data_IF_149861571465
#
_entry.id   IF_149861571465
#
_cell.length_a   1.000
_cell.length_b   1.000
_cell.length_c   1.000
_cell.angle_alpha   90.00
_cell.angle_beta   90.00
_cell.angle_gamma   90.00
#
_symmetry.space_group_name_H-M   'P 1'
#
loop_
_entity.id
_entity.type
_entity.pdbx_description
1 polymer ?
#
# COMPACT_ATOMS: atom_id res chain seq x y z
N UNK A 1 -42.87 25.68 28.40
CA UNK A 1 -42.60 24.30 27.48
C UNK A 1 -41.65 24.10 26.94
N UNK A 2 -41.02 22.38 26.98
CA UNK A 2 -39.56 22.20 26.50
C UNK A 2 -38.06 22.63 26.29
N UNK A 3 -37.72 22.15 27.26
CA UNK A 3 -35.85 21.80 27.53
C UNK A 3 -35.68 21.20 26.34
N UNK A 4 -34.62 21.68 25.23
CA UNK A 4 -34.03 21.39 24.50
C UNK A 4 -32.68 21.54 24.75
N UNK A 5 -32.30 20.63 25.73
CA UNK A 5 -30.59 20.80 25.91
C UNK A 5 -30.77 19.54 26.18
N UNK A 6 -30.47 18.67 24.81
CA UNK A 6 -29.94 16.75 24.67
C UNK A 6 -29.18 17.14 23.30
N UNK A 7 -28.85 18.18 22.64
CA UNK A 7 -27.51 18.17 21.59
C UNK A 7 -26.19 17.40 21.67
N UNK A 8 -26.52 16.35 21.33
CA UNK A 8 -25.38 15.67 20.55
C UNK A 8 -23.92 15.79 21.17
N UNK A 9 -23.38 14.99 22.08
CA UNK A 9 -21.68 15.27 22.32
C UNK A 9 -21.97 13.53 22.13
N UNK A 10 -21.68 12.82 20.37
CA UNK A 10 -21.78 11.47 20.72
C UNK A 10 -21.32 11.62 18.91
N UNK A 11 -20.03 11.71 18.83
CA UNK A 11 -19.47 11.10 17.27
C UNK A 11 -17.67 11.08 17.69
N UNK A 12 -17.23 11.31 19.14
CA UNK A 12 -15.46 10.74 19.14
C UNK A 12 -15.78 9.18 19.62
N UNK A 13 -16.63 8.67 19.36
CA UNK A 13 -16.15 7.16 19.38
C UNK A 13 -16.23 6.24 18.39
N UNK A 14 -17.04 6.70 17.60
CA UNK A 14 -17.63 5.98 15.84
C UNK A 14 -16.19 5.94 15.15
N UNK A 15 -15.62 7.40 15.11
CA UNK A 15 -13.87 7.38 14.05
C UNK A 15 -13.12 6.41 14.99
N UNK A 16 -12.91 6.17 16.39
CA UNK A 16 -11.92 5.49 16.81
C UNK A 16 -12.59 4.18 16.65
N UNK A 17 -13.75 3.46 16.92
CA UNK A 17 -14.41 2.15 16.14
C UNK A 17 -13.73 1.81 14.94
N UNK A 18 -13.88 3.29 13.63
CA UNK A 18 -13.56 2.62 12.60
C UNK A 18 -11.90 2.46 11.94
N UNK A 19 -10.46 3.25 12.96
CA UNK A 19 -9.26 3.01 12.67
C UNK A 19 -9.40 1.67 13.26
N UNK A 20 -9.77 1.13 14.41
CA UNK A 20 -9.42 -0.32 15.51
C UNK A 20 -10.16 -1.13 14.50
N UNK A 21 -11.17 -1.03 14.33
CA UNK A 21 -11.40 -2.03 12.83
C UNK A 21 -10.43 -2.24 11.60
N UNK A 22 -10.08 -1.53 11.17
CA UNK A 22 -9.10 -1.35 10.16
C UNK A 22 -7.80 -1.76 10.66
N UNK A 23 -7.17 -1.39 11.73
CA UNK A 23 -5.93 -1.92 12.10
C UNK A 23 -6.30 -3.33 12.35
N UNK A 24 -6.91 -3.52 12.99
CA UNK A 24 -7.30 -5.12 13.25
C UNK A 24 -7.58 -5.94 11.40
N UNK A 25 -8.07 -5.93 11.16
CA UNK A 25 -8.45 -6.25 9.51
C UNK A 25 -6.86 -6.46 8.86
N UNK A 26 -5.98 -5.31 9.12
CA UNK A 26 -4.49 -5.06 8.71
C UNK A 26 -3.72 -6.28 9.14
N UNK A 27 -3.85 -6.28 10.33
CA UNK A 27 -3.34 -7.44 11.43
C UNK A 27 -3.41 -8.67 10.91
N UNK A 28 -4.95 -8.82 10.85
CA UNK A 28 -5.44 -10.44 10.50
C UNK A 28 -4.98 -10.67 9.07
N UNK A 29 -4.79 -9.66 8.08
CA UNK A 29 -4.22 -10.18 6.49
C UNK A 29 -2.89 -10.07 6.89
N UNK A 30 -2.40 -9.67 7.72
CA UNK A 30 -0.51 -9.90 7.60
C UNK A 30 -0.48 -11.34 8.40
N UNK A 31 -1.07 -11.77 9.38
CA UNK A 31 -1.10 -13.11 9.97
C UNK A 31 -1.56 -14.02 8.87
N UNK A 32 -2.89 -14.12 7.55
CA UNK A 32 -2.65 -14.68 6.91
C UNK A 32 -1.64 -15.12 5.95
N UNK A 33 -1.34 -13.56 5.24
CA UNK A 33 -0.04 -13.52 4.93
C UNK A 33 1.44 -14.44 5.51
N UNK A 34 1.25 -13.65 6.58
CA UNK A 34 2.85 -14.98 7.12
C UNK A 34 2.41 -16.53 7.37
N UNK A 35 1.00 -16.97 7.66
CA UNK A 35 0.66 -18.27 7.72
C UNK A 35 0.97 -18.60 6.18
N UNK A 36 0.61 -18.30 4.77
CA UNK A 36 0.89 -18.34 3.10
C UNK A 36 2.46 -18.72 3.15
N UNK A 37 3.15 -17.34 3.76
CA UNK A 37 4.43 -17.51 3.69
C UNK A 37 5.31 -18.66 4.47
N UNK A 38 5.01 -19.22 5.40
CA UNK A 38 5.43 -20.14 6.28
C UNK A 38 5.32 -21.64 5.99
N UNK A 39 3.78 -21.42 5.20
CA UNK A 39 3.34 -22.29 3.82
C UNK A 39 4.19 -22.62 2.54
N UNK A 40 4.04 -21.97 2.21
CA UNK A 40 5.17 -21.73 1.00
C UNK A 40 6.51 -21.91 1.40
N UNK A 41 7.14 -21.78 2.64
CA UNK A 41 8.74 -22.36 2.43
C UNK A 41 8.64 -22.92 3.59
N UNK A 42 7.34 -24.02 3.61
CA UNK A 42 7.61 -25.80 4.03
C UNK A 42 7.50 -26.47 2.82
N UNK A 43 6.57 -25.84 1.90
CA UNK A 43 6.46 -26.75 0.41
C UNK A 43 7.85 -26.83 -0.35
N UNK A 44 8.51 -25.08 -0.17
CA UNK A 44 10.04 -25.28 -0.72
C UNK A 44 10.95 -26.37 -0.09
N UNK A 45 11.38 -26.39 1.16
CA UNK A 45 11.99 -27.25 1.91
C UNK A 45 11.44 -28.63 1.76
N UNK A 46 10.36 -28.89 1.65
CA UNK A 46 10.02 -30.42 1.39
C UNK A 46 10.50 -30.86 0.18
N UNK A 47 10.37 -30.24 -1.27
CA UNK A 47 10.60 -30.02 -2.50
C UNK A 47 12.01 -30.38 -2.37
N UNK A 48 12.57 -29.38 -1.78
CA UNK A 48 14.05 -29.33 -1.84
C UNK A 48 14.68 -30.80 -1.20
N UNK A 49 14.16 -31.17 0.06
CA UNK A 49 14.31 -32.46 0.54
C UNK A 49 14.44 -33.33 -0.22
N UNK A 50 13.09 -33.40 -1.02
CA UNK A 50 12.90 -34.88 -1.62
C UNK A 50 13.58 -34.73 -3.05
N UNK A 51 14.04 -33.65 -3.79
CA UNK A 51 15.21 -33.08 -4.75
C UNK A 51 16.46 -33.91 -4.10
N UNK A 52 17.18 -33.86 -2.81
CA UNK A 52 18.23 -33.96 -2.34
C UNK A 52 18.15 -35.57 -2.18
N UNK A 53 16.99 -36.61 -1.96
CA UNK A 53 16.79 -37.63 -1.46
C UNK A 53 16.86 -38.11 -2.99
N UNK A 54 16.43 -37.69 -4.20
CA UNK A 54 16.17 -38.15 -5.82
C UNK A 54 18.00 -38.42 -5.86
N UNK A 55 19.03 -37.20 -5.48
CA UNK A 55 20.23 -37.44 -6.14
C UNK A 55 21.09 -38.15 -5.23
N UNK A 56 20.75 -37.68 -4.15
CA UNK A 56 21.99 -38.67 -3.52
C UNK A 56 21.08 -40.64 -3.82
N UNK A 57 19.95 -40.31 -3.71
CA UNK A 57 19.58 -42.19 -4.45
C UNK A 57 20.30 -42.62 -5.61
N UNK A 58 19.91 -41.53 -6.72
CA UNK A 58 20.89 -42.03 -7.91
C UNK A 58 22.40 -41.89 -7.83
N UNK A 59 22.96 -41.31 -6.90
CA UNK A 59 24.63 -41.08 -6.26
C UNK A 59 25.05 -42.87 -6.33
N UNK A 60 23.83 -43.01 -5.29
CA UNK A 60 24.43 -44.57 -4.58
C UNK A 60 23.95 -45.97 -5.54
N UNK A 61 23.40 -45.68 -6.52
CA UNK A 61 22.15 -46.69 -7.88
C UNK A 61 23.64 -46.92 -8.58
N UNK A 62 23.73 -48.21 -8.73
CA UNK A 62 24.34 -49.00 -10.35
C UNK A 62 23.84 -48.07 -10.95
N UNK A 63 24.18 -47.85 -12.19
CA UNK A 63 24.06 -46.82 -13.38
C UNK A 63 23.37 -47.57 -14.58
N UNK A 64 23.27 -49.36 -14.37
CA UNK A 64 22.33 -49.85 -14.87
C UNK A 64 21.07 -49.60 -14.41
N UNK A 65 20.67 -49.15 -13.30
CA UNK A 65 19.10 -49.45 -13.07
C UNK A 65 18.93 -47.29 -12.60
N UNK A 66 19.37 -46.96 -13.05
CA UNK A 66 18.95 -45.18 -12.69
C UNK A 66 17.99 -44.93 -14.31
N UNK A 67 18.20 -45.71 -15.04
CA UNK A 67 17.29 -45.58 -16.32
C UNK A 67 15.88 -46.25 -16.31
N UNK A 68 15.90 -46.66 -14.97
CA UNK A 68 14.54 -47.51 -14.55
C UNK A 68 14.33 -46.73 -13.27
N UNK A 69 14.77 -46.68 -12.39
CA UNK A 69 14.19 -45.48 -11.33
C UNK A 69 13.47 -44.24 -12.11
N UNK A 70 14.73 -43.46 -13.10
CA UNK A 70 14.04 -42.55 -13.63
C UNK A 70 12.37 -42.16 -14.62
N UNK A 71 12.25 -43.60 -15.07
CA UNK A 71 11.23 -43.74 -15.93
C UNK A 71 9.88 -44.28 -14.74
N UNK A 72 10.39 -44.65 -13.26
CA UNK A 72 9.21 -44.66 -12.71
C UNK A 72 9.01 -43.74 -11.91
N UNK A 73 9.92 -42.70 -11.60
CA UNK A 73 9.37 -41.18 -11.28
C UNK A 73 8.92 -40.40 -11.84
N UNK A 74 9.40 -40.62 -13.15
CA UNK A 74 8.49 -39.39 -14.37
C UNK A 74 7.07 -40.10 -14.35
N UNK A 75 6.97 -40.92 -14.25
CA UNK A 75 5.12 -41.60 -14.91
C UNK A 75 4.34 -40.78 -13.50
N UNK A 76 4.96 -40.93 -12.32
CA UNK A 76 4.27 -40.28 -10.90
C UNK A 76 4.25 -39.15 -10.57
N UNK A 77 5.14 -38.12 -11.38
CA UNK A 77 4.85 -36.50 -11.27
C UNK A 77 3.73 -35.90 -12.48
N UNK A 78 3.79 -36.68 -13.86
CA UNK A 78 2.40 -36.08 -14.64
C UNK A 78 0.82 -35.71 -14.00
N UNK A 79 0.53 -36.04 -12.91
CA UNK A 79 -0.69 -35.97 -11.98
C UNK A 79 -0.74 -34.68 -11.23
N UNK A 80 0.44 -34.28 -11.21
CA UNK A 80 0.91 -32.84 -10.44
C UNK A 80 0.98 -31.75 -11.27
N UNK A 81 1.00 -31.49 -12.40
CA UNK A 81 1.46 -30.20 -13.60
C UNK A 81 0.38 -29.37 -13.32
N UNK A 82 -0.97 -30.13 -13.81
CA UNK A 82 -2.13 -28.94 -14.02
C UNK A 82 -2.23 -27.64 -12.77
N UNK A 83 -1.88 -27.86 -11.50
CA UNK A 83 -1.86 -27.12 -10.47
C UNK A 83 -0.91 -26.10 -10.32
N UNK A 84 0.53 -26.25 -11.14
CA UNK A 84 1.84 -25.55 -11.28
C UNK A 84 1.46 -24.79 -12.41
N UNK A 85 0.76 -25.70 -13.55
CA UNK A 85 0.31 -24.81 -14.79
C UNK A 85 -0.24 -23.73 -14.82
N UNK A 86 -1.51 -23.21 -13.80
CA UNK A 86 -2.29 -22.99 -14.03
C UNK A 86 -1.55 -21.40 -12.76
N UNK A 87 -1.05 -21.46 -12.13
CA UNK A 87 -0.04 -20.72 -10.87
C UNK A 87 0.98 -19.79 -12.13
N UNK A 88 1.60 -20.47 -12.60
CA UNK A 88 2.57 -20.20 -13.91
C UNK A 88 2.09 -19.02 -15.11
N UNK A 89 0.61 -19.01 -15.73
CA UNK A 89 -0.33 -18.83 -16.20
C UNK A 89 -0.86 -17.65 -15.63
N UNK A 90 -0.88 -17.70 -14.29
CA UNK A 90 -1.79 -16.39 -13.42
C UNK A 90 -0.16 -15.50 -13.54
N UNK A 91 0.64 -15.86 -13.25
CA UNK A 91 1.72 -14.91 -13.02
C UNK A 91 2.29 -14.58 -14.30
N UNK A 92 2.52 -15.10 -15.56
CA UNK A 92 2.54 -14.48 -17.08
C UNK A 92 1.63 -13.32 -17.36
N UNK A 93 0.15 -13.66 -16.89
CA UNK A 93 -0.89 -12.67 -16.78
C UNK A 93 -0.93 -11.70 -16.49
N UNK A 94 -0.39 -11.85 -15.19
CA UNK A 94 -0.28 -10.71 -14.15
C UNK A 94 0.90 -9.88 -14.52
N UNK A 95 2.02 -10.57 -15.09
CA UNK A 95 3.14 -9.56 -16.02
C UNK A 95 2.63 -8.97 -16.93
N UNK A 96 1.71 -9.38 -17.73
CA UNK A 96 1.09 -8.68 -18.90
C UNK A 96 0.20 -7.59 -18.56
N UNK A 97 -0.76 -8.16 -17.62
CA UNK A 97 -1.71 -6.76 -17.34
C UNK A 97 -0.80 -5.31 -16.28
N UNK A 98 0.50 -6.30 -15.64
CA UNK A 98 1.31 -5.11 -15.24
C UNK A 98 1.65 -4.15 -16.18
N UNK A 99 2.49 -5.00 -17.41
CA UNK A 99 3.19 -3.80 -18.49
C UNK A 99 2.32 -3.11 -19.10
N UNK A 100 0.61 -3.85 -19.35
CA UNK A 100 -0.23 -3.01 -19.82
C UNK A 100 -0.61 -2.04 -19.30
N UNK A 101 -0.35 -1.95 -18.31
CA UNK A 101 -0.99 -0.24 -17.25
C UNK A 101 0.24 0.55 -17.43
N UNK A 102 1.50 0.25 -17.39
CA UNK A 102 2.77 0.77 -17.57
C UNK A 102 2.96 1.65 -18.59
N UNK A 103 2.35 0.93 -19.64
CA UNK A 103 2.59 1.26 -21.29
C UNK A 103 0.70 2.59 -21.22
N UNK A 104 -0.30 1.89 -20.61
CA UNK A 104 -1.10 3.14 -20.43
C UNK A 104 -0.97 4.28 -20.26
N UNK A 105 -0.47 3.88 -18.54
CA UNK A 105 0.32 5.43 -18.15
C UNK A 105 1.14 6.12 -18.55
N UNK A 106 1.83 5.28 -19.40
CA UNK A 106 2.58 6.42 -20.38
C UNK A 106 2.17 7.17 -21.54
N UNK A 107 1.21 6.74 -22.06
CA UNK A 107 0.15 7.73 -22.90
C UNK A 107 -0.69 8.25 -22.77
N UNK A 108 -1.19 7.80 -21.70
CA UNK A 108 -2.02 9.05 -20.40
C UNK A 108 -1.16 10.00 -20.15
N UNK A 109 -0.15 10.09 -19.59
CA UNK A 109 0.99 11.42 -19.75
C UNK A 109 0.98 11.77 -20.64
N UNK A 110 1.70 11.45 -21.89
CA UNK A 110 1.57 12.15 -23.36
C UNK A 110 0.13 13.06 -23.61
N UNK A 111 -0.42 12.09 -23.73
CA UNK A 111 -1.62 13.33 -24.14
C UNK A 111 -2.12 14.28 -23.34
N UNK A 112 -2.27 14.07 -21.92
CA UNK A 112 -2.23 15.20 -20.69
C UNK A 112 -1.24 16.38 -21.42
N UNK A 113 -0.04 15.88 -21.68
CA UNK A 113 1.26 16.78 -21.58
C UNK A 113 0.64 17.41 -22.99
N UNK A 114 0.66 17.23 -24.32
CA UNK A 114 -0.17 17.65 -25.29
C UNK A 114 -1.81 18.47 -25.25
N UNK A 115 -2.58 18.08 -24.49
CA UNK A 115 -3.28 18.75 -24.32
C UNK A 115 -2.84 19.99 -23.56
N UNK A 116 -2.17 20.07 -22.43
CA UNK A 116 -1.38 21.28 -22.13
C UNK A 116 -1.14 22.13 -23.01
N UNK A 117 -0.18 21.93 -23.76
CA UNK A 117 0.86 22.25 -24.69
C UNK A 117 -0.01 22.77 -25.43
N UNK A 118 -1.54 22.51 -25.93
CA UNK A 118 -2.07 23.19 -27.28
C UNK A 118 -3.04 24.19 -26.16
N UNK A 119 -3.25 24.19 -25.15
CA UNK A 119 -4.20 25.12 -24.15
C UNK A 119 -3.23 26.22 -24.05
N UNK A 120 -1.88 25.98 -23.24
CA UNK A 120 -1.21 27.05 -23.32
C UNK A 120 -0.58 27.94 -24.80
N UNK A 121 -0.15 27.31 -25.98
CA UNK A 121 -0.36 27.96 -27.42
C UNK A 121 -1.49 28.84 -27.03
N UNK A 122 -3.14 28.42 -27.25
CA UNK A 122 -3.94 29.42 -27.52
C UNK A 122 -3.73 30.40 -26.66
N UNK A 123 -3.59 29.97 -25.62
CA UNK A 123 -3.63 31.07 -24.49
C UNK A 123 -2.19 32.49 -24.51
N UNK A 124 -1.15 31.93 -24.96
CA UNK A 124 -0.41 32.25 -25.71
C UNK A 124 -0.74 33.72 -26.64
N UNK A 125 -1.75 33.12 -27.39
CA UNK A 125 -1.97 33.91 -28.69
C UNK A 125 -3.07 35.00 -28.27
N UNK A 126 -3.88 35.01 -27.50
CA UNK A 126 -4.83 35.67 -26.67
C UNK A 126 -4.18 36.76 -26.15
N UNK A 127 -4.66 38.16 -27.24
CA UNK A 127 -4.43 39.54 -26.70
C UNK A 127 -4.31 40.30 -25.47
N UNK A 128 -3.23 40.83 -24.82
CA UNK A 128 -3.05 41.77 -23.82
C UNK A 128 -4.15 42.34 -23.35
N UNK A 129 -5.43 42.96 -23.56
CA UNK A 129 -6.67 43.29 -23.76
C UNK A 129 -7.24 42.57 -22.88
N UNK A 130 -7.58 41.31 -23.51
CA UNK A 130 -8.39 40.28 -23.32
C UNK A 130 -8.20 39.24 -22.65
N UNK A 131 -6.59 39.45 -22.11
CA UNK A 131 -6.35 38.59 -20.70
C UNK A 131 -6.82 39.07 -19.43
N UNK A 132 -6.67 40.47 -20.08
CA UNK A 132 -7.13 41.34 -18.81
C UNK A 132 -8.62 41.70 -18.65
N UNK A 133 -9.66 41.75 -19.21
CA UNK A 133 -10.94 41.21 -19.51
C UNK A 133 -11.02 39.89 -18.34
N UNK A 134 -10.00 38.80 -19.11
CA UNK A 134 -10.66 37.61 -18.44
C UNK A 134 -10.82 37.76 -16.78
N UNK A 135 -8.96 38.17 -16.28
CA UNK A 135 -8.72 38.48 -15.08
C UNK A 135 -9.62 39.36 -14.43
N UNK A 136 -10.17 40.61 -15.02
CA UNK A 136 -11.47 41.30 -14.29
C UNK A 136 -12.81 40.22 -14.08
N UNK A 137 -13.20 39.60 -15.15
CA UNK A 137 -14.29 38.78 -15.05
C UNK A 137 -13.98 37.72 -14.09
N UNK A 138 -13.12 36.97 -13.77
CA UNK A 138 -12.63 36.03 -13.06
C UNK A 138 -12.53 36.65 -11.43
N UNK A 139 -11.98 37.76 -11.48
CA UNK A 139 -11.99 38.85 -10.06
C UNK A 139 -13.47 39.00 -9.45
N UNK A 140 -14.37 39.38 -10.78
CA UNK A 140 -15.61 39.57 -10.55
C UNK A 140 -16.46 38.09 -9.87
N UNK A 141 -16.36 37.38 -10.36
CA UNK A 141 -17.37 35.95 -10.35
C UNK A 141 -16.41 35.19 -8.87
N UNK A 142 -15.25 35.34 -8.97
CA UNK A 142 -14.58 35.33 -7.57
C UNK A 142 -15.40 35.66 -6.43
N UNK A 143 -15.35 37.14 -6.76
CA UNK A 143 -15.50 37.95 -5.68
C UNK A 143 -17.12 38.29 -5.50
N UNK A 144 -17.85 37.11 -5.85
CA UNK A 144 -19.37 36.51 -4.83
C UNK A 144 -20.17 37.62 -4.87
N UNK A 145 -20.01 38.82 -5.76
CA UNK A 145 -20.51 40.19 -5.19
C UNK A 145 -20.51 41.19 -4.30
N UNK A 146 -19.88 42.10 -4.70
CA UNK A 146 -19.31 43.23 -3.40
C UNK A 146 -17.86 42.94 -3.17
N UNK A 147 -16.79 43.37 -4.22
CA UNK A 147 -15.56 43.69 -3.77
C UNK A 147 -15.11 44.20 -2.16
N UNK A 148 -14.97 43.29 -1.65
CA UNK A 148 -14.79 43.37 0.20
C UNK A 148 -13.32 44.41 0.09
N UNK A 149 -13.29 45.81 -0.06
CA UNK A 149 -12.68 46.39 0.34
C UNK A 149 -11.23 46.38 1.18
N UNK A 150 -10.01 45.69 0.44
CA UNK A 150 -8.56 46.00 1.10
C UNK A 150 -8.83 45.06 2.54
N UNK A 151 -9.31 43.52 2.40
CA UNK A 151 -9.21 43.13 3.39
C UNK A 151 -7.31 43.28 3.62
N UNK A 152 -7.12 43.97 4.72
CA UNK A 152 -5.70 44.22 4.97
C UNK A 152 -4.99 43.13 4.97
N UNK A 153 -3.76 42.75 3.77
CA UNK A 153 -3.09 42.26 3.00
C UNK A 153 -2.33 41.74 4.46
N UNK A 154 -2.51 41.82 5.53
CA UNK A 154 -2.15 41.65 7.06
C UNK A 154 -2.69 40.15 7.27
N UNK A 155 -4.37 40.48 7.06
CA UNK A 155 -5.35 39.41 8.31
C UNK A 155 -5.17 38.27 6.76
N UNK A 156 -4.83 38.40 5.54
CA UNK A 156 -4.15 36.96 4.70
C UNK A 156 -3.45 36.72 5.07
N UNK A 157 -2.03 37.24 5.15
CA UNK A 157 -1.06 37.06 5.73
C UNK A 157 -0.71 35.87 7.17
N UNK A 158 -1.62 36.71 8.02
CA UNK A 158 -1.48 35.85 9.38
C UNK A 158 -2.45 34.84 8.96
N UNK A 159 -3.70 35.12 8.27
CA UNK A 159 -4.40 33.72 7.73
C UNK A 159 -3.48 32.32 7.64
N UNK A 160 -2.79 32.59 6.32
CA UNK A 160 -1.69 32.22 5.78
C UNK A 160 -0.63 31.01 6.69
N UNK A 161 -0.37 32.30 7.35
CA UNK A 161 0.68 31.97 8.27
C UNK A 161 0.19 30.90 9.49
N UNK A 162 -0.93 31.39 9.90
CA UNK A 162 -1.45 30.22 10.63
C UNK A 162 -2.00 29.17 10.38
N UNK A 163 -2.29 29.21 8.92
CA UNK A 163 -2.41 27.52 8.01
C UNK A 163 -1.46 26.81 8.19
N UNK A 164 -0.30 27.61 7.57
CA UNK A 164 1.09 26.72 7.35
C UNK A 164 1.44 26.19 9.01
N UNK A 165 1.42 27.08 9.75
CA UNK A 165 1.66 26.30 11.94
C UNK A 165 1.06 25.18 12.00
N UNK A 166 -0.05 25.25 11.54
CA UNK A 166 -0.93 23.90 11.84
C UNK A 166 -0.87 22.83 10.97
N UNK A 167 -0.49 23.37 9.86
CA UNK A 167 -0.07 22.17 8.80
C UNK A 167 1.78 21.50 9.98
N UNK A 168 2.29 22.21 10.00
CA UNK A 168 3.46 21.85 10.40
C UNK A 168 3.40 20.84 11.58
N UNK A 169 2.63 21.39 12.80
CA UNK A 169 1.61 20.81 14.13
C UNK A 169 1.37 19.52 13.82
N UNK A 170 0.63 19.43 13.06
CA UNK A 170 -0.14 18.24 12.34
C UNK A 170 0.96 17.06 11.50
N UNK A 171 2.16 17.86 10.63
CA UNK A 171 3.18 16.63 10.10
C UNK A 171 3.92 16.01 11.76
N UNK A 172 4.32 17.37 12.24
CA UNK A 172 5.32 16.74 13.49
C UNK A 172 4.36 15.58 14.69
N UNK A 173 3.23 15.68 14.32
CA UNK A 173 2.41 15.28 15.76
C UNK A 173 2.11 13.88 14.70
N UNK A 174 2.13 13.82 13.47
CA UNK A 174 2.26 11.97 12.68
C UNK A 174 3.24 11.46 13.12
N UNK A 175 3.95 12.44 12.45
CA UNK A 175 5.59 11.39 12.94
C UNK A 175 5.94 11.50 14.43
N UNK A 176 5.73 11.66 15.38
CA UNK A 176 5.89 11.36 17.00
C UNK A 176 5.31 10.31 16.83
N UNK A 177 3.42 9.96 16.54
CA UNK A 177 3.26 8.60 16.23
C UNK A 177 3.24 7.64 16.05
N UNK A 178 4.35 7.95 14.32
CA UNK A 178 5.20 6.57 13.82
C UNK A 178 5.96 6.26 14.87
N UNK A 179 6.88 7.25 15.66
CA UNK A 179 8.13 6.48 16.11
C UNK A 179 7.58 6.04 17.24
N UNK A 180 6.36 6.33 17.91
CA UNK A 180 5.99 5.89 19.48
C UNK A 180 5.86 4.32 18.88
N UNK A 181 4.45 4.08 17.68
CA UNK A 181 3.92 2.82 17.17
C UNK A 181 5.43 1.85 17.05
N UNK A 182 6.59 2.59 16.54
CA UNK A 182 7.51 1.64 16.15
C UNK A 182 8.34 1.20 17.74
N UNK A 183 8.82 1.81 18.35
CA UNK A 183 9.07 1.57 19.86
C UNK A 183 7.93 0.45 20.30
N UNK A 184 6.78 1.01 20.84
CA UNK A 184 5.52 -0.17 20.77
C UNK A 184 6.24 -1.26 20.59
N UNK A 185 5.95 -1.90 18.99
CA UNK A 185 6.24 -2.67 17.97
C UNK A 185 7.13 -3.24 18.61
N UNK A 186 8.69 -2.68 18.54
CA UNK A 186 9.68 -3.08 19.40
C UNK A 186 9.74 -3.92 20.68
N UNK A 187 8.97 -3.05 21.70
CA UNK A 187 9.16 -3.45 22.99
C UNK A 187 8.13 -5.08 23.08
N UNK A 188 7.08 -4.97 22.07
CA UNK A 188 6.21 -6.18 22.17
C UNK A 188 7.32 -7.49 21.55
N UNK A 189 8.04 -6.99 20.37
CA UNK A 189 9.06 -8.47 20.24
C UNK A 189 9.86 -8.75 20.97
N UNK A 190 10.30 -7.60 22.04
CA UNK A 190 11.41 -8.04 22.79
C UNK A 190 10.71 -9.25 24.03
N UNK A 191 9.24 -8.38 24.69
CA UNK A 191 8.45 -9.03 25.53
C UNK A 191 8.24 -10.77 24.47
N UNK A 192 7.65 -10.49 23.28
CA UNK A 192 7.66 -11.88 22.81
C UNK A 192 8.39 -12.99 23.03
N UNK A 193 9.99 -12.17 22.62
CA UNK A 193 11.24 -12.94 22.48
C UNK A 193 11.45 -13.54 24.04
N UNK A 194 11.55 -12.67 25.28
CA UNK A 194 11.49 -13.14 26.13
C UNK A 194 10.56 -13.88 26.88
N UNK A 195 9.28 -14.03 26.47
CA UNK A 195 7.52 -15.13 27.18
C UNK A 195 8.20 -16.17 26.47
N UNK A 196 8.88 -15.62 25.51
CA UNK A 196 8.85 -17.53 24.82
C UNK A 196 10.32 -18.34 25.39
N UNK A 197 10.82 -17.26 25.58
CA UNK A 197 12.30 -17.81 26.49
C UNK A 197 11.74 -17.67 28.10
N UNK A 198 11.11 -17.93 29.00
CA UNK A 198 10.70 -18.15 29.62
C UNK A 198 9.97 -19.51 29.79
N UNK A 199 8.88 -19.50 29.10
CA UNK A 199 8.10 -20.77 28.40
C UNK A 199 9.19 -22.06 28.06
N UNK A 200 10.30 -21.66 27.35
CA UNK A 200 11.49 -22.56 27.41
C UNK A 200 12.01 -23.30 28.20
N UNK A 201 12.51 -21.86 29.14
CA UNK A 201 13.31 -22.40 30.37
C UNK A 201 12.29 -23.05 31.39
N UNK A 202 10.85 -22.91 31.67
CA UNK A 202 10.41 -23.88 32.47
C UNK A 202 9.22 -25.23 32.12
N UNK A 203 9.72 -25.05 30.78
CA UNK A 203 9.25 -26.41 30.20
C UNK A 203 10.67 -27.42 30.55
N UNK A 204 11.90 -27.21 30.46
CA UNK A 204 13.17 -27.93 30.83
C UNK A 204 13.78 -28.13 32.46
N UNK A 205 12.92 -27.43 33.05
CA UNK A 205 13.40 -27.55 35.08
C UNK A 205 12.35 -29.06 34.98
#
# INVERSE_FOLDING_TARGET
MNNLVNDIQLDGNSTKFLIYSKSIKKHDQLLKSSGEILRKLEEVRQTKAYEMMKYETISRMNASNVKTYLRQHLKLNEVSSSGMDAVLQKHHEEKKNRAAVVIQQFFRRITRQKQIDRIFCTWKWVPLEKRIQYIEAISERMSGGTVPRRIDHSIIKNKLDKHKKMMYANANNFVRREQLIKSIENDLTLLNGKYIKIDYFNFKS
#
